data_IF_310884104288
#
_entry.id   IF_310884104288
#
_cell.length_a   1.000
_cell.length_b   1.000
_cell.length_c   1.000
_cell.angle_alpha   90.00
_cell.angle_beta   90.00
_cell.angle_gamma   90.00
#
_symmetry.space_group_name_H-M   'P 1'
#
loop_
_entity.id
_entity.type
_entity.pdbx_description
1 polymer ?
#
# COMPACT_ATOMS: atom_id res chain seq x y z
N UNK A 1 -4.60 -2.20 -25.40
CA UNK A 1 -4.58 -1.96 -24.53
C UNK A 1 -3.51 -0.14 -24.62
N UNK A 2 -4.41 0.77 -24.07
CA UNK A 2 -4.02 2.06 -24.35
C UNK A 2 -2.81 2.22 -23.31
N UNK A 3 -1.56 1.83 -23.99
CA UNK A 3 -0.23 2.20 -23.38
C UNK A 3 0.32 3.66 -22.45
N UNK A 4 -0.51 4.62 -22.93
CA UNK A 4 -0.78 6.23 -22.75
C UNK A 4 -1.11 6.14 -21.22
N UNK A 5 -2.63 5.64 -21.12
CA UNK A 5 -3.32 5.41 -19.92
C UNK A 5 -2.70 4.69 -18.61
N UNK A 6 -2.19 4.01 -18.94
CA UNK A 6 -1.53 2.68 -17.97
C UNK A 6 -0.23 3.15 -17.95
N UNK A 7 0.51 3.98 -18.43
CA UNK A 7 1.76 4.27 -17.73
C UNK A 7 1.45 5.71 -17.21
N UNK A 8 0.52 6.16 -17.56
CA UNK A 8 0.21 7.64 -16.73
C UNK A 8 -0.48 6.94 -15.09
N UNK A 9 -1.31 5.91 -15.34
CA UNK A 9 -1.79 5.56 -13.73
C UNK A 9 -1.04 5.35 -13.04
N UNK A 10 -0.18 4.01 -13.93
CA UNK A 10 1.32 3.66 -13.02
C UNK A 10 2.36 4.46 -12.66
N UNK A 11 2.64 5.62 -13.04
CA UNK A 11 3.05 6.65 -12.92
C UNK A 11 2.46 7.61 -11.53
N UNK A 12 1.52 7.86 -11.86
CA UNK A 12 0.71 8.32 -10.70
C UNK A 12 0.99 7.76 -9.16
N UNK A 13 0.84 6.76 -9.51
CA UNK A 13 0.89 5.05 -8.43
C UNK A 13 2.25 5.39 -7.95
N UNK A 14 3.46 5.18 -8.84
CA UNK A 14 4.70 5.14 -8.05
C UNK A 14 5.02 6.68 -7.36
N UNK A 15 4.44 7.54 -7.83
CA UNK A 15 4.71 9.06 -7.01
C UNK A 15 3.94 8.79 -6.10
N UNK A 16 2.67 9.14 -6.07
CA UNK A 16 2.21 8.95 -4.40
C UNK A 16 2.43 7.79 -3.54
N UNK A 17 2.84 6.46 -3.95
CA UNK A 17 3.88 5.86 -2.64
C UNK A 17 5.28 6.05 -2.38
N UNK A 18 5.85 6.86 -3.17
CA UNK A 18 7.12 7.06 -3.24
C UNK A 18 7.56 8.13 -2.22
N UNK A 19 5.93 9.32 -2.16
CA UNK A 19 6.18 10.22 -1.23
C UNK A 19 4.96 9.80 -0.11
N UNK A 20 4.52 8.94 0.45
CA UNK A 20 3.82 8.46 1.55
C UNK A 20 5.21 7.33 2.34
N UNK A 21 5.83 6.87 2.08
CA UNK A 21 7.10 6.16 2.70
C UNK A 21 8.08 7.03 2.53
N UNK A 22 8.44 8.22 1.98
CA UNK A 22 10.12 8.71 1.93
C UNK A 22 10.38 8.70 3.14
N UNK A 23 9.42 9.06 4.31
CA UNK A 23 10.06 9.28 5.74
C UNK A 23 11.17 7.99 6.60
N UNK A 24 10.49 6.93 6.35
CA UNK A 24 11.24 5.89 7.05
C UNK A 24 12.15 5.64 6.79
N UNK A 25 13.35 5.72 5.67
CA UNK A 25 14.67 5.91 5.60
C UNK A 25 15.06 7.33 6.66
N UNK A 26 14.29 8.11 6.49
CA UNK A 26 15.15 9.50 7.09
C UNK A 26 15.27 9.03 8.68
N UNK A 27 14.09 8.55 9.07
CA UNK A 27 13.51 9.12 10.85
C UNK A 27 15.32 8.69 11.51
N UNK A 28 16.33 7.87 11.29
CA UNK A 28 17.11 7.99 12.00
C UNK A 28 18.05 9.14 12.47
N UNK A 29 18.09 9.93 11.32
CA UNK A 29 18.77 11.41 11.06
C UNK A 29 17.50 12.42 11.39
N UNK A 30 16.20 12.26 11.26
CA UNK A 30 14.91 13.43 11.99
C UNK A 30 15.30 12.80 13.20
N UNK A 31 15.07 11.96 13.92
CA UNK A 31 15.73 11.69 15.48
C UNK A 31 16.42 12.21 16.22
N UNK A 32 17.68 12.74 15.36
CA UNK A 32 18.93 13.07 15.90
C UNK A 32 18.98 14.94 15.85
N UNK A 33 18.31 15.20 14.70
CA UNK A 33 18.01 16.57 14.78
C UNK A 33 17.14 16.89 16.08
N UNK A 34 15.85 16.52 15.66
CA UNK A 34 14.51 16.92 16.84
C UNK A 34 14.10 16.40 18.17
N UNK A 35 15.34 15.32 18.22
CA UNK A 35 15.13 14.89 19.55
C UNK A 35 13.78 13.97 20.53
N UNK A 36 13.51 13.25 19.18
CA UNK A 36 12.01 12.37 19.36
C UNK A 36 12.32 10.81 19.93
N UNK A 37 11.13 10.06 20.12
CA UNK A 37 11.53 8.70 20.78
C UNK A 37 11.05 8.09 19.73
N UNK A 38 11.60 6.43 20.06
CA UNK A 38 10.95 5.52 18.91
C UNK A 38 9.18 5.52 18.49
N UNK A 39 8.36 6.14 19.84
CA UNK A 39 6.77 5.91 19.69
C UNK A 39 6.77 7.05 18.48
N UNK A 40 7.30 8.63 18.63
CA UNK A 40 6.84 9.18 18.11
C UNK A 40 7.50 9.41 17.08
N UNK A 41 8.62 8.44 16.53
CA UNK A 41 8.78 8.21 15.20
C UNK A 41 7.98 7.52 14.35
N UNK A 42 7.24 6.04 15.01
CA UNK A 42 6.16 5.64 14.62
C UNK A 42 4.82 6.60 14.06
N UNK A 43 5.19 7.51 15.00
CA UNK A 43 3.10 8.39 14.93
C UNK A 43 3.77 8.96 13.48
N UNK A 44 4.89 9.42 12.46
CA UNK A 44 4.70 10.05 11.22
C UNK A 44 3.79 8.98 10.08
N UNK A 45 4.39 7.60 10.66
CA UNK A 45 3.37 6.52 9.72
C UNK A 45 1.83 6.77 10.00
N UNK A 46 1.88 6.48 11.48
CA UNK A 46 0.72 6.75 11.55
C UNK A 46 -0.54 7.69 11.11
N UNK A 47 0.33 9.14 10.84
CA UNK A 47 -0.12 10.17 10.53
C UNK A 47 -0.84 10.39 9.25
N UNK A 48 -0.09 10.12 8.62
CA UNK A 48 -0.20 9.55 7.24
C UNK A 48 -0.80 8.58 6.61
N UNK A 49 -0.94 7.13 6.82
CA UNK A 49 -1.40 6.43 6.74
C UNK A 49 -3.24 6.16 7.39
N UNK A 50 -3.02 7.16 8.73
CA UNK A 50 -4.52 7.61 8.81
C UNK A 50 -4.58 8.48 8.21
N UNK A 51 -5.19 9.80 7.74
CA UNK A 51 -5.36 10.73 6.73
C UNK A 51 -5.35 10.26 5.39
N UNK A 52 -4.31 9.27 4.93
CA UNK A 52 -4.45 8.15 3.35
C UNK A 52 -5.92 7.66 3.60
N UNK A 53 -5.93 6.77 5.04
CA UNK A 53 -7.14 5.81 5.38
C UNK A 53 -8.15 6.54 5.13
N UNK A 54 -8.63 7.42 5.46
CA UNK A 54 -9.90 8.55 6.07
C UNK A 54 -10.01 9.18 4.45
N UNK A 55 -9.39 9.34 3.61
CA UNK A 55 -9.19 10.07 2.20
C UNK A 55 -9.79 9.19 1.31
N UNK A 56 -9.69 7.66 1.79
CA UNK A 56 -9.52 6.55 0.62
C UNK A 56 -11.47 6.79 0.12
N UNK A 57 -12.60 7.01 1.14
CA UNK A 57 -13.76 6.36 0.45
C UNK A 57 -14.36 8.09 0.15
N UNK A 58 -13.75 9.65 0.21
CA UNK A 58 -14.22 10.28 0.45
C UNK A 58 -13.62 11.00 -0.87
N UNK A 59 -11.90 10.69 -1.29
CA UNK A 59 -11.14 10.77 -2.70
C UNK A 59 -11.71 9.87 -3.38
N UNK A 60 -12.16 8.53 -3.35
CA UNK A 60 -13.16 7.47 -4.59
C UNK A 60 -14.18 8.36 -4.74
N UNK A 61 -15.05 9.22 -4.04
CA UNK A 61 -16.37 9.23 -4.26
C UNK A 61 -16.03 11.07 -4.85
N UNK A 62 -14.77 11.80 -4.58
CA UNK A 62 -14.82 12.62 -5.28
C UNK A 62 -14.08 12.55 -7.26
N UNK A 63 -13.44 10.93 -7.00
CA UNK A 63 -12.53 10.43 -8.38
C UNK A 63 -14.30 10.04 -9.26
N UNK A 64 -15.40 9.46 -8.79
CA UNK A 64 -16.68 9.16 -8.96
C UNK A 64 -17.45 10.15 -9.73
N UNK A 65 -17.81 11.84 -8.85
CA UNK A 65 -18.09 12.57 -9.34
C UNK A 65 -17.86 13.55 -9.95
N UNK A 66 -16.19 13.94 -9.61
CA UNK A 66 -15.94 14.65 -10.93
C UNK A 66 -14.80 14.35 -11.77
N UNK A 67 -14.34 12.82 -11.91
CA UNK A 67 -13.78 12.10 -12.95
C UNK A 67 -12.26 11.72 -12.19
N UNK A 68 -11.76 10.63 -12.14
CA UNK A 68 -10.42 10.44 -12.18
C UNK A 68 -9.81 11.09 -11.76
N UNK A 69 -9.61 11.96 -13.39
CA UNK A 69 -8.30 12.56 -13.81
C UNK A 69 -8.31 13.79 -13.55
N UNK A 70 -9.01 14.48 -12.99
CA UNK A 70 -9.18 15.56 -11.98
C UNK A 70 -9.06 15.29 -10.92
N UNK A 71 -9.34 14.38 -10.10
CA UNK A 71 -8.85 14.13 -8.77
C UNK A 71 -7.22 13.75 -8.67
N UNK A 72 -6.42 12.50 -9.48
CA UNK A 72 -5.28 12.55 -9.77
C UNK A 72 -4.57 13.78 -10.02
N UNK A 73 -4.79 14.97 -10.66
CA UNK A 73 -3.87 16.24 -10.92
C UNK A 73 -3.67 16.58 -9.67
N UNK A 74 -5.16 16.96 -9.19
CA UNK A 74 -5.28 17.91 -7.90
C UNK A 74 -4.20 17.07 -7.06
N UNK A 75 -4.32 15.92 -6.24
CA UNK A 75 -3.73 14.70 -5.68
C UNK A 75 -2.43 15.07 -5.93
N UNK A 76 -1.73 15.31 -7.12
CA UNK A 76 -0.24 14.70 -7.40
C UNK A 76 -0.11 16.61 -6.99
N UNK A 77 -0.33 17.22 -7.23
CA UNK A 77 -0.16 19.03 -7.40
C UNK A 77 -0.05 18.74 -5.06
N UNK A 78 -0.77 18.74 -4.82
CA UNK A 78 -1.15 18.48 -3.09
C UNK A 78 0.15 17.49 -2.61
N UNK A 79 0.55 16.38 -3.11
CA UNK A 79 1.22 15.53 -2.41
C UNK A 79 2.84 16.25 -2.61
N UNK A 80 2.88 16.81 -3.77
CA UNK A 80 4.13 17.56 -4.00
C UNK A 80 4.50 18.81 -3.05
N UNK A 81 3.05 19.52 -3.01
CA UNK A 81 3.11 20.56 -2.02
C UNK A 81 3.07 20.54 -0.75
N UNK A 82 2.67 19.46 0.03
CA UNK A 82 3.08 18.75 1.28
C UNK A 82 4.65 18.24 1.28
N UNK A 83 5.38 17.42 0.52
CA UNK A 83 6.37 17.54 0.75
C UNK A 83 7.49 18.34 0.64
N UNK A 84 7.14 19.00 -0.39
CA UNK A 84 7.78 20.52 -0.29
C UNK A 84 7.94 21.12 0.96
N UNK A 85 6.49 21.47 1.50
CA UNK A 85 6.48 22.27 2.94
C UNK A 85 7.42 21.48 3.99
N UNK A 86 7.37 19.96 3.77
CA UNK A 86 8.25 19.16 5.22
C UNK A 86 9.49 19.44 4.70
N UNK A 87 9.86 19.51 3.84
CA UNK A 87 11.79 19.62 4.11
C UNK A 87 12.18 21.59 4.84
N UNK A 88 10.69 22.02 4.57
CA UNK A 88 11.36 23.01 5.32
C UNK A 88 10.65 23.23 6.97
N UNK A 89 9.89 21.65 7.58
CA UNK A 89 10.25 21.76 8.40
C UNK A 89 10.92 22.22 9.67
N UNK A 90 11.04 22.89 11.00
CA UNK A 90 11.75 23.03 12.02
C UNK A 90 11.29 22.40 13.47
N UNK A 91 10.27 21.81 13.24
CA UNK A 91 9.48 21.03 14.78
C UNK A 91 9.08 20.05 14.46
N UNK A 92 9.17 18.90 15.45
CA UNK A 92 8.27 17.69 15.22
C UNK A 92 6.80 17.37 14.86
N UNK A 93 6.33 18.72 15.57
CA UNK A 93 4.69 18.66 15.20
C UNK A 93 4.40 19.30 13.59
N UNK A 94 5.58 19.90 12.97
CA UNK A 94 5.51 20.40 11.73
C UNK A 94 5.89 18.92 10.76
N UNK A 95 6.59 18.53 11.23
CA UNK A 95 6.72 16.58 10.24
C UNK A 95 5.33 15.76 10.40
N UNK A 96 4.62 15.51 11.56
CA UNK A 96 3.71 15.26 11.67
C UNK A 96 2.51 15.77 10.94
N UNK A 97 2.56 17.14 10.80
CA UNK A 97 0.93 17.83 10.66
C UNK A 97 1.46 17.52 8.38
N UNK A 98 2.85 17.62 7.99
CA UNK A 98 2.67 17.85 6.91
C UNK A 98 2.68 16.01 6.03
N UNK A 99 3.20 15.56 6.66
CA UNK A 99 2.66 13.45 6.82
C UNK A 99 1.43 13.57 6.69
N UNK A 100 1.14 14.14 7.77
CA UNK A 100 -1.02 13.69 7.33
C UNK A 100 -1.47 14.75 6.39
N UNK A 101 -0.90 15.66 6.20
CA UNK A 101 -1.38 16.56 5.34
C UNK A 101 -1.31 15.79 3.48
N UNK A 102 0.05 15.52 3.41
CA UNK A 102 0.33 14.34 2.56
C UNK A 102 -0.42 13.37 2.78
N UNK A 103 -0.60 12.34 3.66
CA UNK A 103 -1.61 11.59 3.56
C UNK A 103 -2.76 12.09 2.48
N UNK A 104 -4.15 12.98 2.85
CA UNK A 104 -5.14 13.15 2.28
C UNK A 104 -4.63 13.00 0.51
N UNK A 105 -3.57 13.61 -0.19
CA UNK A 105 -3.42 13.67 -1.12
C UNK A 105 -2.93 12.35 -1.87
N UNK A 106 -2.17 11.31 -0.50
CA UNK A 106 -2.35 9.95 -1.44
C UNK A 106 -2.88 9.24 -0.88
N UNK A 107 -4.18 9.19 -0.44
CA UNK A 107 -5.54 8.29 -0.55
C UNK A 107 -6.30 9.01 -1.53
N UNK A 108 -6.59 9.86 -1.83
CA UNK A 108 -7.34 10.55 -2.59
C UNK A 108 -6.45 10.34 -4.00
N UNK A 109 -5.43 9.97 -4.44
CA UNK A 109 -4.94 9.63 -5.58
C UNK A 109 -4.97 8.20 -5.43
N UNK A 110 -4.69 7.69 -4.94
CA UNK A 110 -4.34 6.03 -4.33
C UNK A 110 -5.89 5.60 -5.34
N UNK A 111 -7.16 5.79 -4.61
CA UNK A 111 -8.51 5.87 -5.00
C UNK A 111 -9.14 6.58 -6.46
N UNK A 112 -8.43 7.87 -6.85
CA UNK A 112 -8.62 7.77 -8.10
C UNK A 112 -8.05 7.18 -9.12
N UNK A 113 -6.62 6.81 -8.83
CA UNK A 113 -5.98 5.87 -9.70
C UNK A 113 -6.67 5.03 -10.03
N UNK A 114 -6.95 4.22 -8.61
CA UNK A 114 -7.45 2.97 -9.00
C UNK A 114 -8.73 2.83 -9.77
N UNK A 115 -9.77 3.50 -9.77
CA UNK A 115 -10.59 3.82 -10.46
C UNK A 115 -10.04 4.23 -11.73
N UNK A 116 -9.51 5.07 -12.61
CA UNK A 116 -8.68 5.17 -13.43
C UNK A 116 -8.11 4.05 -14.63
N UNK A 117 -7.88 2.97 -13.80
CA UNK A 117 -7.44 2.08 -14.39
C UNK A 117 -8.99 1.16 -14.70
N UNK A 118 -9.56 1.09 -13.48
CA UNK A 118 -10.95 -0.12 -13.89
C UNK A 118 -11.86 0.57 -14.93
N UNK A 119 -12.47 1.93 -14.87
CA UNK A 119 -13.15 2.49 -16.09
C UNK A 119 -12.01 2.55 -17.19
N UNK A 120 -10.73 2.92 -17.49
CA UNK A 120 -10.52 2.49 -18.77
C UNK A 120 -10.00 1.56 -19.55
N UNK A 121 -9.49 0.17 -18.62
CA UNK A 121 -10.10 -1.22 -19.21
C UNK A 121 -11.02 -2.13 -19.09
N UNK A 122 -11.22 -3.06 -20.21
CA UNK A 122 -12.21 -4.13 -19.76
C UNK A 122 -12.05 -5.01 -20.06
N UNK A 123 -11.99 -6.14 -19.61
CA UNK A 123 -12.20 -7.96 -19.71
C UNK A 123 -10.72 -8.15 -19.05
N UNK A 124 -9.79 -9.08 -19.45
CA UNK A 124 -8.83 -9.10 -19.54
C UNK A 124 -7.68 -8.14 -19.52
N UNK A 125 -7.39 -7.08 -19.97
CA UNK A 125 -6.86 -5.69 -19.96
C UNK A 125 -6.86 -5.03 -18.70
N UNK A 126 -8.25 -5.20 -18.09
CA UNK A 126 -8.37 -4.57 -16.82
C UNK A 126 -7.60 -5.22 -15.46
N UNK A 127 -7.89 -6.31 -16.22
CA UNK A 127 -6.99 -7.55 -14.76
C UNK A 127 -5.25 -7.29 -14.75
N UNK A 128 -4.78 -7.43 -15.84
CA UNK A 128 -3.04 -6.91 -15.93
C UNK A 128 -2.75 -5.69 -15.92
N UNK A 129 -3.93 -4.54 -16.33
CA UNK A 129 -3.61 -2.70 -15.93
C UNK A 129 -3.73 -2.53 -14.35
N UNK A 130 -4.53 -3.14 -13.63
CA UNK A 130 -4.98 -3.12 -12.26
C UNK A 130 -3.56 -4.40 -11.45
N UNK A 131 -3.24 -4.80 -11.54
CA UNK A 131 -1.77 -5.57 -11.26
C UNK A 131 -0.41 -4.84 -11.44
N UNK A 132 -0.42 -4.10 -12.33
CA UNK A 132 0.43 -3.52 -13.10
C UNK A 132 0.39 -2.20 -12.13
N UNK A 133 -0.59 -0.99 -12.12
CA UNK A 133 -0.90 -0.14 -11.14
C UNK A 133 -0.43 -0.28 -9.98
N UNK A 134 -1.30 -1.44 -9.09
CA UNK A 134 -0.76 -2.08 -8.35
C UNK A 134 0.85 -2.30 -7.91
N UNK A 135 1.63 -2.71 -8.83
CA UNK A 135 2.95 -2.89 -9.02
C UNK A 135 3.77 -1.76 -8.58
N UNK A 136 2.97 -1.23 -9.81
CA UNK A 136 3.50 0.77 -9.39
C UNK A 136 3.96 1.37 -8.03
N UNK A 137 2.78 0.89 -7.28
CA UNK A 137 2.62 1.34 -6.19
C UNK A 137 3.76 0.79 -4.74
N UNK A 138 3.73 -0.76 -5.07
CA UNK A 138 5.25 -1.42 -4.67
C UNK A 138 6.41 -0.80 -4.83
N UNK A 139 6.62 -0.57 -6.38
CA UNK A 139 7.83 0.30 -6.83
C UNK A 139 8.26 1.19 -6.23
N UNK A 140 7.05 2.16 -6.41
CA UNK A 140 7.49 3.69 -5.46
C UNK A 140 8.00 3.46 -4.06
N UNK A 141 7.35 2.88 -3.73
CA UNK A 141 7.69 2.70 -1.49
C UNK A 141 8.78 2.10 -1.91
N UNK A 142 9.12 0.69 -3.12
CA UNK A 142 10.54 0.09 -2.67
C UNK A 142 11.69 1.37 -3.02
N UNK A 143 11.38 1.67 -4.91
CA UNK A 143 11.90 3.05 -4.50
C UNK A 143 13.05 3.73 -4.19
N UNK A 144 12.19 4.48 -2.96
CA UNK A 144 12.30 5.38 -1.97
C UNK A 144 13.20 4.85 -0.64
N UNK A 145 13.57 3.44 -0.18
CA UNK A 145 13.85 2.64 0.75
C UNK A 145 15.33 2.22 -0.15
N UNK A 146 15.41 2.59 -1.40
CA UNK A 146 17.02 2.06 -1.93
C UNK A 146 17.37 4.01 -2.23
N UNK A 147 16.91 4.41 -2.66
CA UNK A 147 16.91 5.80 -3.05
C UNK A 147 16.87 7.15 -2.11
N UNK A 148 16.47 6.94 -1.36
CA UNK A 148 16.42 8.11 0.09
C UNK A 148 17.81 8.26 0.85
N UNK A 149 18.28 6.59 1.36
CA UNK A 149 19.33 6.49 1.56
C UNK A 149 20.65 7.28 1.44
N UNK A 150 20.65 7.12 -0.39
CA UNK A 150 22.16 7.85 -1.40
C UNK A 150 21.73 9.38 -1.17
N UNK A 151 20.35 9.81 -1.15
CA UNK A 151 20.47 11.30 -0.85
C UNK A 151 20.35 11.76 -0.15
N UNK A 152 20.14 11.19 1.52
CA UNK A 152 20.57 12.15 2.69
C UNK A 152 22.42 12.33 2.68
N UNK A 153 22.73 11.05 2.21
CA UNK A 153 24.49 11.54 2.03
C UNK A 153 24.97 12.34 1.51
N UNK A 154 24.00 12.51 0.22
CA UNK A 154 24.52 13.70 -0.71
C UNK A 154 23.64 15.22 -0.47
N UNK A 155 22.60 15.29 0.26
CA UNK A 155 22.19 16.21 0.42
C UNK A 155 20.73 16.39 1.73
N UNK A 156 21.09 15.48 2.59
CA UNK A 156 20.59 15.53 3.52
C UNK A 156 18.83 15.32 3.53
N UNK A 157 18.39 15.28 4.65
CA UNK A 157 17.03 14.78 4.76
C UNK A 157 16.01 15.86 4.16
N UNK A 158 16.52 17.36 4.24
CA UNK A 158 15.43 18.18 3.06
C UNK A 158 15.81 17.88 1.88
N UNK A 159 16.87 17.85 1.35
CA UNK A 159 17.08 17.50 -0.17
C UNK A 159 16.58 15.79 -0.47
N UNK A 160 16.41 14.84 0.30
CA UNK A 160 15.69 13.77 -0.08
C UNK A 160 13.83 14.53 -0.17
N UNK A 161 13.34 15.10 0.81
CA UNK A 161 11.89 15.61 0.72
C UNK A 161 11.75 16.38 -0.65
N UNK A 162 12.70 16.91 -0.73
CA UNK A 162 12.51 17.83 -1.57
C UNK A 162 12.73 17.09 -3.49
N UNK A 163 13.76 16.28 -3.30
CA UNK A 163 14.04 14.59 -4.66
C UNK A 163 12.69 14.33 -4.41
N UNK A 164 12.10 14.14 -3.33
CA UNK A 164 10.58 13.04 -3.75
C UNK A 164 9.70 14.00 -3.77
N UNK A 165 9.22 15.10 -3.30
CA UNK A 165 8.61 16.23 -4.01
C UNK A 165 8.42 16.75 -5.37
N UNK A 166 9.96 16.43 -6.33
CA UNK A 166 9.99 16.91 -7.74
C UNK A 166 9.69 15.43 -8.41
N UNK A 167 9.63 13.86 -7.46
CA UNK A 167 9.25 13.13 -8.40
C UNK A 167 7.68 13.13 -8.50
N UNK A 168 6.83 13.55 -7.73
CA UNK A 168 5.39 14.17 -7.47
C UNK A 168 5.12 14.97 -8.60
N UNK A 169 5.78 16.04 -8.66
CA UNK A 169 5.57 17.03 -9.81
C UNK A 169 5.90 16.82 -11.02
N UNK A 170 6.96 15.79 -11.41
CA UNK A 170 7.59 15.43 -12.24
C UNK A 170 5.90 14.25 -13.24
N UNK A 171 5.50 13.68 -12.13
CA UNK A 171 4.01 12.92 -12.21
C UNK A 171 3.01 13.68 -12.72
N UNK A 172 2.99 14.63 -11.57
CA UNK A 172 1.95 15.35 -11.94
C UNK A 172 1.67 16.45 -13.67
N UNK A 173 3.10 16.75 -14.16
CA UNK A 173 3.30 17.68 -15.19
C UNK A 173 2.95 16.16 -16.47
N UNK A 174 3.55 15.25 -15.95
CA UNK A 174 3.19 14.12 -16.94
C UNK A 174 2.00 13.91 -17.10
N UNK A 175 0.71 14.03 -15.70
CA UNK A 175 -0.33 13.89 -16.13
C UNK A 175 -0.87 14.98 -17.02
N UNK A 176 -0.96 16.09 -16.71
CA UNK A 176 -1.64 17.21 -17.16
C UNK A 176 -1.23 17.31 -18.88
N UNK A 177 0.28 16.99 -18.99
CA UNK A 177 0.62 16.99 -20.73
C UNK A 177 0.32 15.25 -21.79
N UNK A 178 0.30 14.41 -20.71
CA UNK A 178 0.80 12.65 -21.32
C UNK A 178 -0.85 12.11 -21.21
N UNK A 179 -0.92 12.48 -19.78
CA UNK A 179 -2.46 11.62 -19.61
C UNK A 179 -3.53 11.67 -20.33
N UNK A 180 -4.09 10.41 -21.15
CA UNK A 180 -5.13 10.30 -22.42
C UNK A 180 -6.69 11.18 -21.21
N UNK A 181 -7.20 11.88 -21.79
CA UNK A 181 -8.50 12.61 -20.79
C UNK A 181 -9.70 11.46 -21.28
N UNK A 182 -10.06 11.45 -19.89
CA UNK A 182 -11.91 10.31 -19.95
C UNK A 182 -13.00 11.71 -20.07
N UNK A 183 -13.48 11.23 -21.03
CA UNK A 183 -14.84 11.94 -21.45
C UNK A 183 -15.36 11.07 -19.83
N UNK A 184 -16.00 12.21 -19.17
CA UNK A 184 -15.91 12.22 -17.44
C UNK A 184 -17.97 12.09 -17.90
N UNK A 185 -18.50 10.74 -18.02
CA UNK A 185 -20.25 10.63 -17.82
C UNK A 185 -20.51 11.14 -16.60
N UNK A 186 -21.06 12.12 -16.60
CA UNK A 186 -21.42 12.80 -14.89
C UNK A 186 -22.46 11.38 -14.40
N UNK A 187 -22.42 10.89 -13.84
CA UNK A 187 -23.21 9.78 -13.28
C UNK A 187 -23.39 10.32 -11.58
N UNK A 188 -24.63 10.00 -11.24
CA UNK A 188 -24.78 10.57 -9.72
C UNK A 188 -23.65 9.42 -8.99
N UNK A 189 -23.11 9.94 -7.78
CA UNK A 189 -22.17 9.08 -7.18
C UNK A 189 -23.24 8.27 -6.65
N UNK A 190 -22.78 7.58 -6.10
CA UNK A 190 -23.81 6.57 -5.16
C UNK A 190 -23.39 7.22 -3.69
N UNK A 191 -24.32 7.12 -2.75
CA UNK A 191 -24.09 7.51 -1.19
C UNK A 191 -23.32 6.54 -0.31
N UNK A 192 -22.44 7.11 0.35
CA UNK A 192 -21.85 6.83 1.37
C UNK A 192 -22.32 5.43 2.01
N UNK A 193 -23.58 5.89 2.34
CA UNK A 193 -24.42 4.70 3.13
C UNK A 193 -25.04 3.02 1.81
N UNK A 194 -25.05 3.34 0.74
CA UNK A 194 -25.04 2.35 -0.24
C UNK A 194 -23.74 2.00 -0.15
N UNK A 195 -22.97 2.40 -0.37
CA UNK A 195 -21.25 1.97 -0.63
C UNK A 195 -21.46 1.08 0.97
N UNK A 196 -21.77 1.17 1.87
CA UNK A 196 -21.24 0.74 3.26
C UNK A 196 -21.88 -0.18 3.32
N UNK A 197 -23.38 -0.04 2.98
CA UNK A 197 -24.26 -1.25 3.06
C UNK A 197 -24.41 -2.61 2.31
N UNK A 198 -22.72 -2.61 1.25
CA UNK A 198 -22.65 -3.88 0.48
C UNK A 198 -21.57 -4.70 1.48
N UNK A 199 -22.26 -5.71 2.15
CA UNK A 199 -21.54 -6.11 3.00
C UNK A 199 -20.21 -7.41 2.44
N UNK A 200 -20.45 -7.72 1.03
CA UNK A 200 -19.31 -8.41 -0.12
C UNK A 200 -18.15 -7.35 0.50
N UNK A 201 -18.12 -5.87 0.18
CA UNK A 201 -16.91 -4.78 -0.02
C UNK A 201 -16.22 -5.09 1.59
N UNK A 202 -16.92 -5.01 2.81
CA UNK A 202 -16.31 -5.53 3.95
C UNK A 202 -15.75 -6.34 4.12
N UNK A 203 -16.10 -7.67 3.41
CA UNK A 203 -15.40 -9.19 3.60
C UNK A 203 -13.93 -8.60 2.40
N UNK A 204 -14.12 -8.15 1.79
CA UNK A 204 -12.74 -7.91 0.53
C UNK A 204 -11.91 -6.95 1.25
N UNK A 205 -12.46 -6.10 2.02
CA UNK A 205 -11.62 -5.61 3.04
C UNK A 205 -11.11 -6.17 4.17
N UNK A 206 -11.11 -7.05 4.61
CA UNK A 206 -10.86 -8.07 5.64
C UNK A 206 -9.25 -8.31 5.21
N UNK A 207 -9.67 -9.30 3.70
CA UNK A 207 -8.96 -10.11 2.85
C UNK A 207 -7.57 -9.05 2.39
N UNK A 208 -8.06 -7.47 1.78
CA UNK A 208 -7.61 -6.52 1.98
C UNK A 208 -6.76 -6.52 3.25
N UNK A 209 -7.09 -6.08 4.19
CA UNK A 209 -5.87 -6.42 5.35
C UNK A 209 -4.92 -7.96 5.44
N UNK A 210 -5.12 -8.78 5.30
CA UNK A 210 -4.38 -10.08 5.26
C UNK A 210 -3.65 -10.15 3.95
N UNK A 211 -3.69 -9.47 2.75
CA UNK A 211 -2.92 -8.89 1.78
C UNK A 211 -2.12 -7.87 1.55
N UNK A 212 -2.50 -6.86 1.73
CA UNK A 212 -1.65 -5.19 1.65
C UNK A 212 -0.94 -5.08 3.34
N UNK A 213 -2.43 -5.05 4.45
CA UNK A 213 -1.99 -4.90 5.71
C UNK A 213 -0.65 -5.64 6.16
N UNK A 214 -0.86 -7.43 5.82
CA UNK A 214 -0.13 -7.86 6.41
C UNK A 214 0.98 -7.71 5.85
N UNK A 215 1.36 -7.40 4.17
CA UNK A 215 2.93 -7.47 3.70
C UNK A 215 3.59 -6.01 4.64
N UNK A 216 2.88 -5.11 4.60
CA UNK A 216 3.53 -4.34 5.25
C UNK A 216 3.96 -3.46 6.99
N UNK A 217 3.01 -4.96 7.97
CA UNK A 217 3.04 -5.04 8.47
C UNK A 217 4.56 -6.01 9.11
N UNK A 218 4.81 -7.39 8.35
CA UNK A 218 5.60 -7.61 8.06
C UNK A 218 7.23 -7.28 7.52
N UNK A 219 6.63 -6.14 6.95
CA UNK A 219 7.73 -5.44 6.22
C UNK A 219 8.31 -4.72 7.02
N UNK A 220 7.63 -4.36 8.36
CA UNK A 220 8.00 -2.86 9.19
C UNK A 220 8.94 -3.83 10.32
N UNK A 221 8.86 -4.80 10.30
CA UNK A 221 9.34 -5.93 11.67
C UNK A 221 10.21 -6.98 10.95
N UNK A 222 10.21 -7.36 10.05
CA UNK A 222 11.39 -8.22 9.41
C UNK A 222 12.48 -7.74 9.57
N UNK A 223 12.95 -7.14 9.14
CA UNK A 223 14.76 -5.87 9.28
C UNK A 223 15.16 -6.45 10.70
N UNK A 224 14.34 -5.88 11.74
CA UNK A 224 14.37 -5.89 13.45
C UNK A 224 14.96 -7.67 13.80
N UNK A 225 13.68 -8.33 13.52
CA UNK A 225 13.55 -9.99 13.30
C UNK A 225 15.19 -10.46 12.69
N UNK A 226 15.54 -10.23 11.46
CA UNK A 226 16.80 -10.81 11.05
C UNK A 226 17.96 -10.27 11.60
N UNK A 227 17.71 -9.35 12.42
CA UNK A 227 18.98 -8.88 13.02
C UNK A 227 18.86 -9.60 14.75
N UNK A 228 18.00 -9.35 14.98
CA UNK A 228 18.17 -9.78 16.33
C UNK A 228 17.99 -11.75 16.56
N UNK A 229 17.47 -12.25 15.42
CA UNK A 229 16.73 -13.77 15.85
C UNK A 229 18.36 -14.26 15.10
N UNK A 230 18.95 -13.72 13.91
CA UNK A 230 20.19 -14.40 12.98
C UNK A 230 21.37 -13.56 13.29
N UNK A 231 21.22 -12.37 13.92
CA UNK A 231 22.60 -11.61 14.73
C UNK A 231 22.96 -11.00 12.88
N UNK A 232 22.23 -10.60 12.01
CA UNK A 232 22.42 -10.39 10.97
C UNK A 232 22.86 -8.63 10.45
N UNK A 233 24.18 -8.43 10.11
CA UNK A 233 24.29 -7.36 9.81
C UNK A 233 22.80 -6.32 9.30
N UNK A 234 23.07 -5.10 9.93
CA UNK A 234 21.76 -4.47 9.46
C UNK A 234 21.43 -3.94 7.75
N UNK A 235 22.28 -4.09 7.36
CA UNK A 235 22.22 -3.67 5.82
C UNK A 235 22.01 -4.63 5.01
N UNK A 236 22.53 -6.05 5.39
CA UNK A 236 21.94 -7.30 4.91
C UNK A 236 20.73 -7.86 5.24
N UNK A 237 20.16 -7.44 6.37
CA UNK A 237 18.82 -7.81 7.02
C UNK A 237 17.78 -6.71 6.31
N UNK A 238 18.15 -5.36 5.41
CA UNK A 238 17.45 -4.46 5.12
C UNK A 238 16.91 -4.95 3.78
N UNK A 239 18.01 -5.35 2.74
CA UNK A 239 18.14 -6.13 1.93
C UNK A 239 17.03 -7.25 1.78
N UNK A 240 17.70 -7.83 2.31
CA UNK A 240 16.42 -9.38 2.37
C UNK A 240 15.35 -8.81 2.98
N UNK A 241 14.48 -7.87 3.75
CA UNK A 241 13.25 -7.59 4.32
C UNK A 241 12.51 -7.10 3.57
N UNK A 242 13.30 -5.88 2.48
CA UNK A 242 12.89 -5.62 1.45
C UNK A 242 11.92 -6.57 0.06
N UNK A 243 12.52 -7.57 0.23
CA UNK A 243 12.26 -8.73 -0.55
C UNK A 243 10.30 -8.76 -0.87
N UNK A 244 10.36 -8.77 0.87
CA UNK A 244 8.88 -8.73 1.20
C UNK A 244 8.21 -7.85 0.43
N UNK A 245 8.35 -7.16 0.07
CA UNK A 245 7.56 -5.42 -0.86
C UNK A 245 7.76 -5.69 -2.32
N UNK A 246 9.16 -5.82 -2.57
CA UNK A 246 9.58 -6.04 -3.87
C UNK A 246 9.21 -7.36 -4.68
N UNK A 247 9.15 -7.99 -4.28
CA UNK A 247 8.54 -9.14 -4.62
C UNK A 247 6.45 -8.69 -5.25
N UNK A 248 5.92 -8.23 -4.48
CA UNK A 248 4.94 -7.61 -4.99
C UNK A 248 4.75 -6.87 -6.33
N UNK A 249 5.62 -6.31 -6.88
CA UNK A 249 5.83 -5.69 -8.49
C UNK A 249 5.49 -6.96 -9.46
N UNK A 250 6.27 -8.19 -9.07
CA UNK A 250 5.82 -9.05 -10.16
C UNK A 250 4.44 -9.55 -9.78
N UNK A 251 4.42 -10.16 -8.35
CA UNK A 251 3.40 -11.25 -7.83
C UNK A 251 1.80 -10.03 -8.33
N UNK A 252 1.51 -8.62 -8.34
CA UNK A 252 0.29 -8.14 -8.13
C UNK A 252 -0.47 -8.76 -9.89
N UNK A 253 0.53 -8.21 -10.98
CA UNK A 253 0.20 -8.40 -12.16
C UNK A 253 -0.34 -10.42 -12.35
N UNK A 254 0.84 -10.92 -11.91
CA UNK A 254 0.24 -12.48 -12.11
C UNK A 254 -0.87 -12.46 -11.35
N UNK A 255 -0.86 -11.89 -10.39
CA UNK A 255 -2.28 -12.18 -10.05
C UNK A 255 -3.78 -12.00 -10.41
N UNK A 256 -3.17 -10.94 -11.32
CA UNK A 256 -4.06 -10.15 -12.28
C UNK A 256 -4.09 -11.45 -13.21
N UNK A 257 -3.50 -12.23 -13.64
CA UNK A 257 -3.45 -13.20 -14.51
C UNK A 257 -4.05 -14.15 -14.00
N UNK A 258 -3.71 -14.38 -12.80
CA UNK A 258 -4.33 -15.90 -12.68
C UNK A 258 -5.85 -16.06 -11.99
N UNK A 259 -6.36 -14.81 -12.25
CA UNK A 259 -7.78 -14.28 -11.79
C UNK A 259 -8.73 -14.58 -12.97
N UNK A 260 -8.06 -14.46 -13.84
CA UNK A 260 -8.68 -15.02 -15.17
C UNK A 260 -8.72 -16.19 -15.48
N UNK A 261 -8.49 -17.08 -14.81
CA UNK A 261 -8.53 -18.50 -15.12
C UNK A 261 -8.91 -19.33 -14.21
N UNK A 262 -8.80 -18.55 -12.86
CA UNK A 262 -9.64 -19.04 -11.84
C UNK A 262 -10.42 -18.31 -10.59
N UNK A 263 -11.24 -18.95 -9.69
CA UNK A 263 -12.41 -17.93 -9.25
C UNK A 263 -11.71 -17.22 -8.35
N UNK A 264 -11.84 -15.66 -7.71
CA UNK A 264 -11.42 -15.60 -6.78
C UNK A 264 -11.01 -15.57 -5.51
N UNK A 265 -12.01 -16.96 -5.52
CA UNK A 265 -12.49 -17.15 -3.48
C UNK A 265 -10.75 -18.19 -4.07
N UNK A 266 -10.63 -18.93 -5.13
CA UNK A 266 -9.48 -20.20 -4.59
C UNK A 266 -8.28 -19.32 -4.40
N UNK A 267 -8.40 -18.30 -5.32
CA UNK A 267 -6.59 -17.41 -5.85
C UNK A 267 -6.38 -16.84 -4.19
N UNK A 268 -7.42 -16.21 -3.44
CA UNK A 268 -7.59 -15.64 -2.44
C UNK A 268 -7.64 -16.60 -0.93
N UNK A 269 -8.07 -17.66 -1.28
CA UNK A 269 -7.70 -18.87 -0.18
C UNK A 269 -6.12 -19.45 -0.77
N UNK A 270 -5.96 -19.63 -1.23
CA UNK A 270 -4.23 -20.47 -1.88
C UNK A 270 -3.68 -19.46 -1.14
N UNK A 271 -3.77 -17.55 -0.94
CA UNK A 271 -2.55 -17.12 -1.43
C UNK A 271 -2.60 -16.75 0.49
N UNK A 272 -4.14 -16.51 1.10
CA UNK A 272 -4.08 -16.35 2.68
C UNK A 272 -3.27 -17.87 3.46
N UNK A 273 -3.47 -19.03 2.67
CA UNK A 273 -3.29 -20.00 3.23
C UNK A 273 -1.20 -20.40 3.25
N UNK A 274 -0.71 -19.60 2.52
CA UNK A 274 0.35 -19.79 1.60
C UNK A 274 1.00 -18.40 2.91
N UNK A 275 0.18 -17.43 2.95
CA UNK A 275 0.81 -16.42 4.10
C UNK A 275 1.10 -16.96 5.38
N UNK A 276 0.02 -17.72 6.06
CA UNK A 276 0.05 -18.47 7.04
C UNK A 276 1.08 -19.33 7.63
N UNK A 277 1.94 -20.18 6.32
CA UNK A 277 2.36 -21.15 6.15
C UNK A 277 3.60 -20.04 6.03
N UNK A 278 3.75 -19.26 5.84
CA UNK A 278 5.31 -18.11 5.91
C UNK A 278 5.40 -17.89 7.20
N UNK A 279 3.96 -17.06 8.03
CA UNK A 279 3.69 -16.32 8.65
C UNK A 279 4.20 -17.41 10.05
N UNK A 280 4.09 -18.59 10.01
CA UNK A 280 4.54 -19.66 11.01
C UNK A 280 6.25 -19.80 10.82
N UNK A 281 6.66 -20.35 9.27
CA UNK A 281 7.73 -20.49 9.07
C UNK A 281 8.75 -19.22 10.07
N UNK A 282 8.25 -18.31 9.85
CA UNK A 282 9.16 -16.60 10.47
C UNK A 282 9.35 -16.74 11.89
N UNK A 283 7.63 -17.41 12.67
CA UNK A 283 7.90 -17.53 13.98
C UNK A 283 8.46 -18.86 14.43
N UNK A 284 8.98 -20.35 13.53
CA UNK A 284 9.30 -21.19 13.90
C UNK A 284 11.28 -20.66 13.60
N UNK A 285 11.60 -19.69 13.11
CA UNK A 285 12.99 -19.22 12.93
C UNK A 285 13.78 -20.25 13.19
N UNK A 286 14.30 -21.32 12.38
CA UNK A 286 15.16 -22.28 12.97
C UNK A 286 16.39 -22.37 11.42
N UNK A 287 16.00 -22.24 10.67
CA UNK A 287 17.05 -21.65 9.83
C UNK A 287 17.09 -20.39 8.78
N UNK A 288 18.01 -20.08 8.25
CA UNK A 288 18.37 -18.91 7.16
C UNK A 288 17.41 -19.35 6.04
N UNK A 289 17.76 -20.30 5.10
CA UNK A 289 16.87 -21.44 4.18
C UNK A 289 15.33 -21.09 4.28
N UNK A 290 15.20 -21.14 5.42
CA UNK A 290 13.16 -21.72 5.83
C UNK A 290 13.15 -19.72 5.79
N UNK A 291 13.77 -18.85 6.30
CA UNK A 291 13.77 -17.55 6.23
C UNK A 291 13.36 -17.00 5.14
N UNK A 292 14.14 -17.17 3.98
CA UNK A 292 14.42 -17.13 2.67
C UNK A 292 13.12 -17.13 2.26
N UNK A 293 12.80 -18.59 2.33
CA UNK A 293 11.34 -19.30 1.41
C UNK A 293 10.28 -18.40 2.15
N UNK A 294 10.04 -17.97 3.36
CA UNK A 294 8.71 -17.80 3.53
C UNK A 294 8.57 -15.91 3.74
N UNK A 295 10.22 -15.21 3.14
CA UNK A 295 9.74 -14.03 2.41
C UNK A 295 9.52 -13.93 1.41
N UNK A 296 9.69 -14.86 0.62
CA UNK A 296 9.49 -15.23 -0.95
C UNK A 296 8.08 -15.48 -1.00
N UNK A 297 7.37 -16.36 -0.06
CA UNK A 297 6.11 -16.82 0.11
C UNK A 297 5.70 -15.59 0.64
N UNK A 298 5.70 -14.84 1.40
CA UNK A 298 4.67 -13.28 1.29
C UNK A 298 5.02 -12.48 0.96
N UNK A 299 5.76 -12.29 0.06
CA UNK A 299 6.03 -11.21 -0.83
C UNK A 299 5.31 -11.45 -2.00
N UNK A 300 5.19 -13.01 -2.63
CA UNK A 300 4.48 -13.25 -3.43
C UNK A 300 2.82 -13.18 -3.37
N UNK A 301 2.42 -14.17 -2.24
CA UNK A 301 0.76 -14.19 -1.75
C UNK A 301 0.45 -12.80 -1.34
N UNK A 302 0.79 -12.40 -0.42
CA UNK A 302 0.01 -10.92 -0.46
C UNK A 302 0.07 -10.23 -1.51
N UNK A 303 0.81 -10.31 -2.68
CA UNK A 303 0.60 -9.32 -3.83
C UNK A 303 -0.93 -9.78 -4.84
N UNK A 304 -0.82 -11.51 -5.04
CA UNK A 304 -1.69 -12.22 -5.67
C UNK A 304 -3.34 -11.59 -5.80
N UNK A 305 -3.89 -11.11 -4.78
CA UNK A 305 -5.42 -10.84 -4.90
C UNK A 305 -5.58 -9.54 -4.87
N UNK A 306 -4.44 -9.01 -5.31
CA UNK A 306 -5.03 -7.52 -4.82
C UNK A 306 -5.70 -7.30 -6.29
N UNK A 307 -5.15 -7.66 -7.79
CA UNK A 307 -6.22 -7.39 -8.66
C UNK A 307 -7.73 -7.85 -8.75
N UNK A 308 -7.66 -9.13 -7.93
CA UNK A 308 -8.82 -9.47 -7.90
C UNK A 308 -10.18 -8.84 -7.45
N UNK A 309 -9.09 -8.76 -5.79
CA UNK A 309 -9.99 -7.63 -4.94
C UNK A 309 -10.95 -6.66 -5.91
N UNK A 310 -9.67 -5.35 -5.89
CA UNK A 310 -10.19 -3.77 -6.69
C UNK A 310 -11.17 -4.71 -7.54
N UNK A 311 -10.65 -5.14 -8.68
CA UNK A 311 -11.92 -5.46 -10.08
C UNK A 311 -13.51 -5.99 -9.89
N UNK A 312 -13.20 -6.71 -8.30
CA UNK A 312 -14.47 -7.44 -7.64
C UNK A 312 -15.05 -5.98 -7.41
N UNK A 313 -14.48 -5.08 -6.28
CA UNK A 313 -14.95 -4.17 -5.98
C UNK A 313 -15.53 -3.27 -6.26
N UNK A 314 -15.02 -3.09 -7.68
CA UNK A 314 -15.50 -2.25 -8.81
C UNK A 314 -16.99 -1.95 -9.58
N UNK A 315 -16.65 -3.44 -9.21
CA UNK A 315 -17.77 -4.45 -10.39
C UNK A 315 -19.24 -4.69 -9.72
N UNK A 316 -19.33 -4.08 -7.86
CA UNK A 316 -19.73 -4.41 -7.44
C UNK A 316 -21.04 -3.01 -6.68
N UNK A 317 -20.34 -1.89 -7.46
CA UNK A 317 -21.35 -0.54 -7.31
C UNK A 317 -20.92 0.09 -8.01
N UNK A 318 -22.13 0.04 -9.56
CA UNK A 318 -22.31 0.78 -10.71
C UNK A 318 -22.34 1.94 -10.17
N UNK A 319 -21.22 2.98 -10.99
CA UNK A 319 -20.64 4.43 -11.01
C UNK A 319 -19.94 5.07 -9.40
N UNK A 320 -19.88 3.76 -9.03
CA UNK A 320 -19.26 3.79 -7.67
C UNK A 320 -17.89 3.22 -7.21
N UNK A 321 -16.99 2.79 -8.39
CA UNK A 321 -15.71 2.13 -8.51
C UNK A 321 -14.81 2.71 -7.48
N UNK A 322 -14.72 4.02 -7.22
CA UNK A 322 -13.39 4.72 -6.93
C UNK A 322 -14.21 4.68 -5.25
N UNK A 323 -15.53 4.64 -4.70
CA UNK A 323 -15.60 4.74 -3.58
C UNK A 323 -15.69 3.15 -3.00
N UNK A 324 -16.18 2.38 -3.72
CA UNK A 324 -15.88 0.78 -3.54
C UNK A 324 -14.49 0.33 -2.94
N UNK A 325 -13.82 0.71 -4.12
CA UNK A 325 -12.57 0.50 -4.04
C UNK A 325 -11.67 1.26 -2.73
N UNK A 326 -12.21 2.48 -2.22
CA UNK A 326 -11.58 2.96 -1.45
C UNK A 326 -11.70 2.62 0.09
N UNK A 327 -13.78 2.02 0.20
CA UNK A 327 -13.57 1.19 1.55
C UNK A 327 -13.18 -0.08 1.23
N UNK A 328 -12.88 -0.53 0.43
CA UNK A 328 -11.74 -1.74 0.92
C UNK A 328 -10.39 -2.11 1.48
N UNK A 329 -9.90 -0.60 0.76
CA UNK A 329 -8.28 -0.24 0.78
C UNK A 329 -8.47 0.26 2.43
N UNK A 330 -9.06 1.15 2.85
CA UNK A 330 -9.20 1.61 3.92
C UNK A 330 -9.14 0.85 4.84
N UNK A 331 -10.31 -0.25 5.10
CA UNK A 331 -10.22 -1.64 5.98
C UNK A 331 -9.01 -1.88 5.78
N UNK A 332 -8.48 -2.39 4.93
CA UNK A 332 -7.01 -3.03 4.54
C UNK A 332 -5.89 -2.27 5.12
N UNK A 333 -5.71 -0.84 5.42
CA UNK A 333 -5.16 -0.07 6.36
C UNK A 333 -5.16 -0.23 7.77
N UNK A 334 -6.57 -0.35 8.51
CA UNK A 334 -6.37 -1.14 9.29
C UNK A 334 -5.89 -1.60 10.16
N UNK A 335 -5.45 -3.01 8.92
CA UNK A 335 -4.19 -3.62 9.80
C UNK A 335 -2.92 -2.95 10.12
N UNK A 336 -2.57 -2.09 9.23
CA UNK A 336 -1.36 -1.29 9.41
C UNK A 336 -1.43 -0.45 10.32
N UNK A 337 -2.46 0.25 10.91
CA UNK A 337 -2.83 1.20 12.40
C UNK A 337 -2.58 0.49 13.24
N UNK A 338 -3.00 -1.12 13.02
CA UNK A 338 -3.54 -1.95 14.63
C UNK A 338 -1.99 -2.98 14.92
N UNK A 339 -1.27 -3.34 13.61
CA UNK A 339 -1.23 -4.65 13.35
C UNK A 339 0.66 -4.04 13.44
N UNK A 340 0.82 -2.80 13.44
CA UNK A 340 2.09 -3.25 13.62
C UNK A 340 2.66 -2.38 14.86
N UNK A 341 1.84 -1.68 15.75
CA UNK A 341 2.09 -1.61 17.48
C UNK A 341 1.92 -2.93 17.68
N UNK A 342 0.76 -3.85 17.36
CA UNK A 342 0.57 -4.83 18.28
C UNK A 342 1.45 -5.88 18.11
N UNK A 343 2.18 -6.06 16.96
CA UNK A 343 3.26 -6.92 16.38
C UNK A 343 4.87 -6.64 17.61
N UNK A 344 5.02 -5.10 18.11
CA UNK A 344 5.44 -4.52 18.82
C UNK A 344 5.42 -5.29 20.27
N UNK A 345 4.70 -4.25 20.86
CA UNK A 345 4.01 -5.09 22.11
C UNK A 345 4.24 -6.41 22.58
N UNK A 346 3.38 -7.32 21.64
CA UNK A 346 3.26 -8.73 21.77
C UNK A 346 5.07 -9.00 21.77
N UNK A 347 5.99 -8.45 20.74
CA UNK A 347 7.63 -8.63 20.98
C UNK A 347 8.21 -8.38 22.28
N UNK A 348 7.75 -7.05 22.88
CA UNK A 348 8.64 -6.69 23.76
C UNK A 348 7.92 -7.28 25.19
N UNK A 349 6.36 -8.17 25.08
CA UNK A 349 5.86 -8.28 26.45
C UNK A 349 6.84 -9.91 26.78
N UNK A 350 6.79 -10.27 25.25
CA UNK A 350 6.96 -12.17 25.22
C UNK A 350 8.49 -11.97 24.88
N UNK A 351 9.51 -11.09 25.11
CA UNK A 351 10.87 -10.75 24.58
C UNK A 351 11.24 -11.82 23.21
N UNK A 352 10.40 -11.59 22.41
CA UNK A 352 10.35 -12.92 21.54
C UNK A 352 9.68 -12.23 20.37
N UNK A 353 9.90 -12.11 19.07
CA UNK A 353 9.03 -12.07 17.89
C UNK A 353 8.43 -13.32 17.36
N UNK A 354 8.13 -14.24 17.85
CA UNK A 354 8.13 -15.79 17.71
C UNK A 354 6.23 -15.56 18.02
N UNK A 355 5.76 -15.07 18.89
CA UNK A 355 4.24 -14.90 19.05
C UNK A 355 3.83 -13.62 17.96
N UNK A 356 4.65 -12.96 18.13
CA UNK A 356 3.96 -11.75 16.98
C UNK A 356 3.77 -12.91 15.66
N UNK A 357 4.43 -13.17 14.76
CA UNK A 357 4.88 -13.80 13.52
C UNK A 357 3.67 -14.77 14.05
N UNK A 358 3.35 -15.99 14.53
CA UNK A 358 2.25 -16.63 14.80
C UNK A 358 0.94 -15.96 14.83
N UNK A 359 1.16 -14.99 15.37
CA UNK A 359 -0.16 -14.25 15.70
C UNK A 359 -0.90 -13.21 14.14
N UNK A 360 0.07 -13.03 13.33
CA UNK A 360 -0.04 -12.99 11.92
C UNK A 360 -0.31 -13.90 11.02
N UNK A 361 -0.20 -15.45 11.30
CA UNK A 361 -0.30 -16.13 10.78
C UNK A 361 -1.82 -16.70 11.11
N UNK A 362 -2.33 -16.76 12.47
CA UNK A 362 -3.29 -16.77 12.58
C UNK A 362 -4.69 -15.99 11.99
N UNK A 363 -4.14 -14.38 11.90
CA UNK A 363 -5.01 -13.71 11.12
C UNK A 363 -5.09 -13.72 9.71
N UNK A 364 -4.16 -14.54 8.98
CA UNK A 364 -4.08 -15.09 7.55
C UNK A 364 -4.64 -16.18 7.35
N UNK A 365 -4.76 -17.32 8.15
CA UNK A 365 -5.66 -18.13 8.39
C UNK A 365 -7.28 -18.29 8.66
N UNK A 366 -7.54 -17.48 9.44
CA UNK A 366 -9.19 -15.93 9.95
C UNK A 366 -9.39 -15.72 8.10
N UNK A 367 -8.24 -14.94 7.63
CA UNK A 367 -8.37 -14.33 6.40
C UNK A 367 -9.45 -14.86 5.14
N UNK A 368 -8.37 -16.38 5.82
CA UNK A 368 -8.77 -17.45 4.31
C UNK A 368 -10.40 -17.83 4.53
N UNK A 369 -10.90 -18.42 5.99
CA UNK A 369 -11.64 -18.77 6.20
C UNK A 369 -12.93 -17.78 5.79
N UNK A 370 -12.40 -16.52 6.10
CA UNK A 370 -13.69 -15.38 5.62
C UNK A 370 -13.14 -15.09 3.84
N UNK A 371 -12.81 -15.74 3.34
CA UNK A 371 -13.22 -15.60 1.78
C UNK A 371 -13.68 -16.84 1.48
N UNK A 372 -13.91 -17.85 2.08
CA UNK A 372 -14.37 -18.62 1.73
C UNK A 372 -15.96 -17.89 1.72
N UNK A 373 -16.40 -16.93 1.88
CA UNK A 373 -17.60 -17.03 2.33
C UNK A 373 -17.96 -15.83 1.33
N UNK A 374 -17.10 -15.34 0.28
CA UNK A 374 -17.13 -14.75 -1.22
C UNK A 374 -18.10 -15.23 -2.10
N UNK A 375 -19.12 -15.34 -2.28
CA UNK A 375 -19.83 -15.39 -3.09
C UNK A 375 -19.33 -16.21 -4.97
N UNK A 376 -19.24 -16.93 -5.12
CA UNK A 376 -18.86 -17.69 -6.71
C UNK A 376 -19.96 -17.21 -7.82
N UNK A 377 -19.95 -16.00 -8.04
CA UNK A 377 -20.14 -15.76 -9.49
C UNK A 377 -20.19 -16.24 -10.16
N UNK A 378 -20.58 -16.48 -11.14
CA UNK A 378 -20.29 -17.88 -12.21
C UNK A 378 -20.79 -16.64 -13.49
#
# INVERSE_FOLDING_TARGET
MDRRALVSGCAAGFAFSANYTNHAPMISVLRGEFGFDQTKAGLLTTAIFLTHALMMVPGGRLGDRFGAGRVIAVALAWIAAANFALAFAGAYWQLLFWKAFAGIGTGACFAAGARYIVVRFEGRERHIAQGLFGGSIVLGSGFVLFAVPQLLDAFGWRGACVACALVAVAAWIWWLTGAPHQRHVVRAAPGLREVAGHGELWLLGVIQMASFGLVIVVGSWITVLLKTSFQMPLKTAGVMGSMVLLLGILSRPLGGLLAQRMPIRRLVQGAMLLNAAACAALAWGRSMGLTWAAIAVLGTGCGLPYAGIFNRAAAMVPGGAGSAMGLVNMVGIAMILVGTPAVGFLADWTGQFQASFWSLGVFALLAAAVAAAIPERR
#
